data_IF_909832955815
#
_entry.id   IF_909832955815
#
_cell.length_a   1.000
_cell.length_b   1.000
_cell.length_c   1.000
_cell.angle_alpha   90.00
_cell.angle_beta   90.00
_cell.angle_gamma   90.00
#
_symmetry.space_group_name_H-M   'P 1'
#
loop_
_entity.id
_entity.type
_entity.pdbx_description
1 polymer ?
#
# COMPACT_ATOMS: atom_id res chain seq x y z
N UNK A 1 -13.65 -14.38 -12.62
CA UNK A 1 -14.36 -13.25 -11.45
C UNK A 1 -13.48 -13.06 -10.85
N UNK A 2 -12.85 -11.05 -11.16
CA UNK A 2 -12.04 -10.53 -10.70
C UNK A 2 -12.43 -10.07 -9.08
N UNK A 3 -11.97 -10.59 -8.31
CA UNK A 3 -12.09 -9.51 -6.67
C UNK A 3 -11.51 -8.49 -6.64
N UNK A 4 -10.15 -8.36 -7.42
CA UNK A 4 -9.30 -7.21 -7.37
C UNK A 4 -9.34 -6.12 -8.19
N UNK A 5 -9.38 -4.94 -7.68
CA UNK A 5 -8.88 -3.90 -9.54
C UNK A 5 -7.34 -3.45 -8.67
N UNK A 6 -6.47 -3.55 -9.90
CA UNK A 6 -5.20 -3.55 -10.12
C UNK A 6 -4.81 -2.56 -10.86
N UNK A 7 -4.08 -1.85 -10.96
CA UNK A 7 -3.43 -1.29 -11.85
C UNK A 7 -1.66 -1.30 -11.73
N UNK A 8 -1.18 -1.27 -13.22
CA UNK A 8 0.67 -0.99 -12.94
C UNK A 8 1.00 0.20 -13.36
N UNK A 9 1.66 1.22 -12.49
CA UNK A 9 2.46 2.10 -13.27
C UNK A 9 3.56 2.06 -12.98
N UNK A 10 4.14 2.77 -14.38
CA UNK A 10 6.29 2.95 -14.66
C UNK A 10 6.73 3.75 -13.58
N UNK A 11 7.05 3.68 -11.90
CA UNK A 11 6.85 4.53 -11.18
C UNK A 11 8.06 3.55 -10.54
N UNK A 12 9.31 4.26 -9.68
CA UNK A 12 9.81 3.69 -8.86
C UNK A 12 8.86 3.19 -7.24
N UNK A 13 9.25 2.54 -6.83
CA UNK A 13 8.37 1.50 -5.72
C UNK A 13 8.01 2.88 -4.21
N UNK A 14 9.36 3.48 -4.29
CA UNK A 14 9.19 4.42 -2.70
C UNK A 14 8.45 5.57 -3.81
N UNK A 15 8.36 6.40 -4.40
CA UNK A 15 7.12 7.32 -5.34
C UNK A 15 5.73 6.92 -5.80
N UNK A 16 5.65 5.42 -6.07
CA UNK A 16 4.69 4.82 -6.46
C UNK A 16 3.39 5.08 -5.20
N UNK A 17 3.97 4.56 -3.74
CA UNK A 17 3.72 4.54 -2.40
C UNK A 17 3.83 6.43 -2.29
N UNK A 18 4.26 6.93 -2.11
CA UNK A 18 4.30 8.28 -2.35
C UNK A 18 2.29 8.70 -2.57
N UNK A 19 2.58 8.56 -4.04
CA UNK A 19 1.53 9.18 -5.07
C UNK A 19 0.42 8.45 -4.63
N UNK A 20 0.01 7.07 -4.33
CA UNK A 20 -0.81 6.25 -4.04
C UNK A 20 -2.10 6.85 -2.33
N UNK A 21 -0.55 7.36 -1.72
CA UNK A 21 -0.93 8.25 -0.24
C UNK A 21 -1.77 9.79 -0.66
N UNK A 22 -1.10 9.95 -1.55
CA UNK A 22 -1.44 11.38 -1.97
C UNK A 22 -2.76 11.61 -2.78
N UNK A 23 -3.42 10.87 -3.51
CA UNK A 23 -4.04 10.64 -4.57
C UNK A 23 -5.25 9.54 -3.65
N UNK A 24 -5.23 9.08 -2.18
CA UNK A 24 -6.21 8.54 -1.51
C UNK A 24 -6.21 10.21 -0.87
N UNK A 25 -5.52 10.91 -0.42
CA UNK A 25 -6.11 12.10 0.61
C UNK A 25 -6.90 12.61 -0.36
N UNK A 26 -6.37 13.13 -1.02
CA UNK A 26 -7.36 13.77 -2.71
C UNK A 26 -9.02 13.63 -2.29
N UNK A 27 -8.75 12.22 -2.74
CA UNK A 27 -10.39 11.21 -2.42
C UNK A 27 -11.05 11.43 -1.18
N UNK A 28 -10.70 12.32 0.07
CA UNK A 28 -11.05 12.23 0.95
C UNK A 28 -10.54 10.57 2.00
N UNK A 29 -9.73 10.37 1.38
CA UNK A 29 -9.61 8.39 2.25
C UNK A 29 -7.85 9.13 3.11
N UNK A 30 -8.36 8.57 4.37
CA UNK A 30 -7.57 8.56 5.42
C UNK A 30 -6.62 7.55 5.87
N UNK A 31 -5.16 7.31 5.55
CA UNK A 31 -4.33 6.16 6.00
C UNK A 31 -5.12 5.97 7.46
N UNK A 32 -5.37 4.66 7.84
CA UNK A 32 -5.47 4.05 9.25
C UNK A 32 -4.58 3.61 9.68
N UNK A 33 -3.44 2.22 8.41
CA UNK A 33 -2.94 1.71 9.02
C UNK A 33 -2.11 1.29 7.71
N UNK A 34 -0.51 0.66 8.42
CA UNK A 34 0.86 0.69 7.25
C UNK A 34 1.06 -0.75 7.90
N UNK A 35 1.52 -1.65 6.73
CA UNK A 35 2.25 -2.57 6.98
C UNK A 35 3.33 -3.10 6.00
N UNK A 36 4.19 -3.04 6.82
CA UNK A 36 5.58 -3.51 5.57
C UNK A 36 5.62 -4.71 5.64
N UNK A 37 4.97 -5.62 4.48
CA UNK A 37 4.82 -6.96 4.94
C UNK A 37 6.39 -7.30 4.41
N UNK A 38 7.30 -6.87 3.93
CA UNK A 38 8.87 -7.17 3.94
C UNK A 38 9.47 -7.19 4.74
N UNK A 39 9.47 -6.04 6.08
CA UNK A 39 10.19 -6.00 7.38
C UNK A 39 9.39 -7.03 8.38
N UNK A 40 8.24 -7.28 7.87
CA UNK A 40 7.70 -8.01 9.13
C UNK A 40 8.54 -9.74 8.45
N UNK A 41 8.18 -9.96 7.06
CA UNK A 41 8.24 -11.29 7.13
C UNK A 41 9.61 -12.01 7.48
N UNK A 42 10.84 -10.42 7.05
CA UNK A 42 11.97 -10.46 7.35
C UNK A 42 12.57 -10.75 8.91
N UNK A 43 11.78 -10.23 9.87
CA UNK A 43 11.90 -10.54 10.81
C UNK A 43 11.28 -11.40 11.83
N UNK A 44 10.37 -12.03 11.48
CA UNK A 44 9.52 -13.28 11.65
C UNK A 44 10.39 -14.10 10.92
N UNK A 45 11.05 -14.34 10.22
CA UNK A 45 10.80 -15.68 8.93
C UNK A 45 12.29 -15.69 8.46
N UNK A 46 12.35 -14.05 8.61
CA UNK A 46 13.55 -14.78 7.86
C UNK A 46 13.84 -15.06 6.63
N UNK A 47 12.77 -14.53 5.73
CA UNK A 47 12.42 -14.41 4.42
C UNK A 47 12.74 -13.11 3.87
N UNK A 48 13.89 -13.08 2.57
CA UNK A 48 13.60 -12.32 2.14
C UNK A 48 12.86 -11.69 0.72
N UNK A 49 12.27 -10.56 0.31
CA UNK A 49 11.41 -10.45 -0.55
C UNK A 49 11.62 -9.29 -1.05
N UNK A 50 10.51 -9.06 -2.27
CA UNK A 50 10.62 -7.65 -3.04
C UNK A 50 9.69 -6.69 -1.52
N UNK A 51 10.07 -4.99 -1.92
CA UNK A 51 8.90 -4.33 -1.30
C UNK A 51 7.82 -4.58 -1.48
N UNK A 52 6.64 -4.31 -0.57
CA UNK A 52 5.46 -4.47 -0.58
C UNK A 52 4.55 -4.53 0.86
N UNK A 53 4.00 -2.96 0.32
CA UNK A 53 3.51 -2.24 1.53
C UNK A 53 1.76 -2.58 1.63
N UNK A 54 1.38 -2.77 2.59
CA UNK A 54 -0.45 -2.84 2.82
C UNK A 54 -0.69 -1.73 2.82
N UNK A 55 -1.68 -1.01 2.67
CA UNK A 55 -2.32 0.76 3.37
C UNK A 55 -3.94 0.29 3.85
N UNK A 56 -4.22 0.35 4.55
CA UNK A 56 -5.41 0.51 5.44
C UNK A 56 -5.84 1.86 5.29
N UNK A 57 -6.79 2.10 4.19
CA UNK A 57 -7.31 3.32 3.83
C UNK A 57 -8.74 3.21 4.66
N UNK A 58 -9.27 4.48 4.95
CA UNK A 58 -10.91 4.29 4.93
C UNK A 58 -11.10 6.28 4.69
N UNK A 59 -12.42 6.41 4.26
CA UNK A 59 -13.08 8.03 4.33
C UNK A 59 -14.33 7.96 4.78
N UNK A 60 -14.55 8.23 6.19
CA UNK A 60 -15.81 8.12 7.32
C UNK A 60 -16.97 8.64 6.60
N UNK A 61 -16.79 9.47 5.66
CA UNK A 61 -18.11 10.16 4.98
C UNK A 61 -18.85 8.86 3.82
N UNK A 62 -18.23 7.96 3.73
CA UNK A 62 -18.70 6.51 3.04
C UNK A 62 -19.36 5.60 3.73
#
# INVERSE_FOLDING_TARGET
MDYERSVTIDLPYAEAVTRTREALAEEGFGILTEIDVQATLKDKRGLEMEPYMILGACNPDL
#
